data_IF_151678629265
#
_entry.id   IF_151678629265
#
_cell.length_a   1.000
_cell.length_b   1.000
_cell.length_c   1.000
_cell.angle_alpha   90.00
_cell.angle_beta   90.00
_cell.angle_gamma   90.00
#
_symmetry.space_group_name_H-M   'P 1'
#
loop_
_entity.id
_entity.type
_entity.pdbx_description
1 polymer ?
#
# COMPACT_ATOMS: atom_id res chain seq x y z
N UNK A 1 29.81 -32.79 -19.04
CA UNK A 1 28.59 -32.96 -20.10
C UNK A 1 27.26 -33.37 -19.23
N UNK A 2 27.09 -34.26 -18.55
CA UNK A 2 26.32 -34.38 -17.97
C UNK A 2 25.66 -33.37 -16.92
N UNK A 3 26.45 -33.27 -16.05
CA UNK A 3 26.20 -31.50 -15.24
C UNK A 3 25.47 -30.19 -15.88
N UNK A 4 26.39 -30.26 -17.23
CA UNK A 4 26.06 -28.86 -18.21
C UNK A 4 24.26 -29.57 -18.95
N UNK A 5 24.20 -30.51 -19.01
CA UNK A 5 22.65 -31.02 -19.78
C UNK A 5 21.93 -30.79 -18.47
N UNK A 6 21.89 -31.12 -17.32
CA UNK A 6 21.06 -31.04 -16.17
C UNK A 6 20.48 -29.03 -16.06
N UNK A 7 22.20 -28.96 -15.83
CA UNK A 7 21.67 -27.17 -15.72
C UNK A 7 21.12 -26.85 -17.10
N UNK A 8 20.93 -27.00 -17.73
CA UNK A 8 20.64 -26.83 -19.27
C UNK A 8 18.82 -27.59 -19.19
N UNK A 9 18.58 -28.24 -18.77
CA UNK A 9 17.21 -28.80 -18.77
C UNK A 9 16.60 -28.24 -17.56
N UNK A 10 17.34 -27.91 -16.28
CA UNK A 10 16.42 -27.17 -15.57
C UNK A 10 16.54 -25.43 -16.00
N UNK A 11 16.99 -24.73 -16.41
CA UNK A 11 16.56 -23.87 -17.43
C UNK A 11 15.85 -23.92 -17.97
N UNK A 12 15.31 -24.68 -19.06
CA UNK A 12 14.60 -24.76 -20.07
C UNK A 12 13.00 -25.15 -19.13
N UNK A 13 13.09 -25.96 -18.18
CA UNK A 13 11.84 -26.00 -17.51
C UNK A 13 11.61 -24.99 -16.56
N UNK A 14 12.55 -23.81 -15.83
CA UNK A 14 11.85 -22.87 -15.65
C UNK A 14 11.29 -21.79 -16.68
N UNK A 15 12.05 -21.51 -17.91
CA UNK A 15 11.53 -20.81 -19.20
C UNK A 15 10.25 -21.21 -19.26
N UNK A 16 9.97 -22.52 -19.92
CA UNK A 16 8.94 -22.92 -20.08
C UNK A 16 7.64 -22.55 -19.19
N UNK A 17 7.95 -22.78 -17.88
CA UNK A 17 6.82 -22.64 -16.92
C UNK A 17 6.57 -21.01 -16.42
N UNK A 18 7.25 -20.15 -16.93
CA UNK A 18 7.09 -18.83 -16.89
C UNK A 18 6.89 -18.54 -17.94
N UNK A 19 6.93 -19.02 -19.47
CA UNK A 19 5.48 -19.17 -20.57
C UNK A 19 4.50 -19.00 -20.42
N UNK A 20 4.32 -20.58 -19.25
CA UNK A 20 3.08 -21.32 -18.65
C UNK A 20 2.06 -19.87 -18.08
N UNK A 21 3.14 -19.34 -17.02
CA UNK A 21 2.13 -18.19 -16.25
C UNK A 21 2.04 -16.86 -16.96
N UNK A 22 3.03 -16.76 -17.78
CA UNK A 22 2.47 -15.37 -18.72
C UNK A 22 1.78 -15.09 -19.51
N UNK A 23 1.18 -16.97 -19.99
CA UNK A 23 0.31 -16.61 -20.86
C UNK A 23 -1.03 -17.20 -19.81
N UNK A 24 -1.04 -16.93 -18.86
CA UNK A 24 -2.50 -16.91 -17.44
C UNK A 24 -2.85 -16.08 -16.96
N UNK A 25 -1.61 -15.28 -16.75
CA UNK A 25 -1.58 -13.91 -16.83
C UNK A 25 -2.27 -12.84 -17.76
N UNK A 26 -1.89 -13.25 -18.66
CA UNK A 26 -2.12 -12.65 -20.16
C UNK A 26 -4.18 -13.00 -20.80
N UNK A 27 -4.37 -14.16 -20.21
CA UNK A 27 -5.51 -14.89 -20.26
C UNK A 27 -6.01 -14.16 -19.50
N UNK A 28 -6.24 -13.69 -17.96
CA UNK A 28 -7.05 -13.37 -17.32
C UNK A 28 -7.21 -12.11 -17.07
N UNK A 29 -6.02 -11.30 -17.54
CA UNK A 29 -5.94 -9.71 -18.13
C UNK A 29 -6.86 -9.74 -18.56
N UNK A 30 -6.70 -10.17 -19.83
CA UNK A 30 -7.84 -10.10 -21.07
C UNK A 30 -9.38 -10.19 -20.47
N UNK A 31 -9.38 -10.93 -19.45
CA UNK A 31 -10.84 -11.07 -19.12
C UNK A 31 -11.64 -9.92 -18.06
N UNK A 32 -10.48 -9.75 -17.18
CA UNK A 32 -10.64 -8.75 -16.05
C UNK A 32 -10.51 -7.35 -16.74
N UNK A 33 -9.96 -6.95 -17.60
CA UNK A 33 -10.28 -5.69 -18.77
C UNK A 33 -11.63 -6.14 -19.59
N UNK A 34 -12.52 -7.07 -20.04
CA UNK A 34 -13.47 -7.09 -20.46
C UNK A 34 -14.77 -6.94 -19.75
N UNK A 35 -14.60 -7.83 -18.61
CA UNK A 35 -15.57 -7.30 -17.39
C UNK A 35 -15.47 -5.68 -17.00
N UNK A 36 -14.20 -4.97 -16.99
CA UNK A 36 -14.44 -3.85 -16.32
C UNK A 36 -15.22 -3.00 -17.77
N UNK A 37 -14.50 -2.91 -18.98
CA UNK A 37 -14.98 -2.39 -20.25
C UNK A 37 -16.93 -2.85 -20.44
N UNK A 38 -17.36 -3.38 -19.82
CA UNK A 38 -18.77 -3.81 -19.66
C UNK A 38 -19.11 -2.80 -18.97
N UNK A 39 -18.34 -2.29 -18.09
CA UNK A 39 -19.31 -1.28 -16.76
C UNK A 39 -19.11 0.19 -17.72
N UNK A 40 -20.47 0.78 -17.49
CA UNK A 40 -20.18 2.04 -18.36
C UNK A 40 -19.53 3.18 -17.60
N UNK A 41 -20.12 3.40 -15.75
CA UNK A 41 -20.05 3.68 -14.92
C UNK A 41 -18.44 4.02 -14.65
N UNK A 42 -17.60 4.76 -14.94
CA UNK A 42 -16.23 4.77 -14.07
C UNK A 42 -16.02 4.91 -12.40
N UNK A 43 -17.34 5.26 -12.00
CA UNK A 43 -17.14 5.08 -10.61
C UNK A 43 -17.22 3.68 -10.17
N UNK A 44 -17.71 2.61 -10.76
CA UNK A 44 -18.04 1.15 -10.94
C UNK A 44 -16.83 0.78 -10.98
N UNK A 45 -16.00 0.66 -12.16
CA UNK A 45 -14.87 0.25 -12.52
C UNK A 45 -13.55 0.28 -11.36
N UNK A 46 -13.76 1.83 -10.61
CA UNK A 46 -12.71 1.88 -9.34
C UNK A 46 -12.73 1.06 -8.73
N UNK A 47 -13.67 0.51 -8.15
CA UNK A 47 -13.83 -0.80 -7.15
C UNK A 47 -13.41 -1.67 -7.91
N UNK A 48 -13.19 -2.08 -8.67
CA UNK A 48 -12.86 -3.39 -9.39
C UNK A 48 -11.39 -3.81 -8.90
N UNK A 49 -11.12 -5.16 -8.90
CA UNK A 49 -10.55 -6.01 -8.50
C UNK A 49 -8.92 -5.86 -9.64
N UNK A 50 -7.53 -5.75 -8.65
CA UNK A 50 -6.85 -5.70 -9.17
C UNK A 50 -6.52 -7.20 -10.29
N UNK A 51 -5.40 -7.24 -11.03
CA UNK A 51 -5.26 -8.92 -11.01
C UNK A 51 -4.54 -9.89 -10.46
N UNK A 52 -4.27 -9.20 -9.46
CA UNK A 52 -3.32 -9.97 -8.33
C UNK A 52 -4.82 -10.52 -7.27
N UNK A 53 -5.74 -9.54 -7.09
CA UNK A 53 -6.61 -10.04 -5.90
C UNK A 53 -7.84 -10.44 -7.43
N UNK A 54 -8.20 -10.28 -8.40
CA UNK A 54 -8.83 -11.26 -8.69
C UNK A 54 -8.76 -12.87 -9.01
N UNK A 55 -7.26 -12.98 -9.29
CA UNK A 55 -6.55 -14.30 -9.10
C UNK A 55 -6.88 -14.98 -7.59
N UNK A 56 -7.34 -14.11 -7.10
CA UNK A 56 -7.53 -14.53 -5.31
C UNK A 56 -9.07 -15.05 -5.35
N UNK A 57 -9.81 -14.08 -5.94
CA UNK A 57 -11.21 -14.69 -6.14
C UNK A 57 -11.62 -15.98 -5.81
N UNK A 58 -12.58 -16.53 -5.51
CA UNK A 58 -12.75 -18.25 -5.04
C UNK A 58 -13.11 -18.88 -6.84
N UNK A 59 -13.81 -18.60 -7.16
CA UNK A 59 -13.49 -18.88 -8.55
C UNK A 59 -12.60 -18.79 -9.48
N UNK A 60 -12.28 -17.89 -9.71
CA UNK A 60 -11.08 -17.48 -10.82
C UNK A 60 -9.52 -17.66 -10.10
N UNK A 61 -9.87 -18.32 -8.88
CA UNK A 61 -8.64 -18.83 -7.94
C UNK A 61 -8.50 -20.39 -8.63
N UNK A 62 -9.44 -20.81 -8.81
CA UNK A 62 -9.58 -22.49 -9.54
C UNK A 62 -8.81 -22.38 -10.82
N UNK A 63 -9.56 -21.50 -11.83
CA UNK A 63 -8.72 -21.07 -13.25
C UNK A 63 -7.10 -21.06 -12.54
N UNK A 64 -6.64 -20.27 -11.76
CA UNK A 64 -5.89 -19.49 -11.73
C UNK A 64 -4.50 -20.98 -11.12
N UNK A 65 -4.64 -21.61 -10.15
CA UNK A 65 -4.59 -22.61 -9.83
C UNK A 65 -4.43 -24.02 -10.35
N UNK A 66 -5.65 -24.43 -11.70
CA UNK A 66 -5.11 -25.46 -12.33
C UNK A 66 -3.92 -25.41 -13.75
N UNK A 67 -2.87 -26.09 -13.57
CA UNK A 67 -1.71 -25.98 -14.31
C UNK A 67 -2.04 -26.07 -15.63
N UNK A 68 -3.20 -26.58 -16.32
CA UNK A 68 -3.23 -26.72 -17.53
C UNK A 68 -4.07 -25.32 -18.23
N UNK A 69 -4.78 -25.09 -17.18
CA UNK A 69 -5.82 -24.19 -18.12
C UNK A 69 -4.89 -23.15 -18.26
N UNK A 70 -5.68 -22.17 -19.57
CA UNK A 70 -4.92 -21.44 -20.42
C UNK A 70 -3.02 -21.68 -20.81
N UNK A 71 -2.94 -22.72 -20.10
CA UNK A 71 -0.99 -22.62 -19.82
C UNK A 71 -0.73 -22.29 -21.48
N UNK A 72 -1.21 -23.08 -22.66
CA UNK A 72 -1.03 -23.00 -23.87
C UNK A 72 -2.18 -22.26 -24.64
N UNK A 73 -1.17 -21.53 -25.71
CA UNK A 73 -2.13 -20.61 -27.12
C UNK A 73 -3.27 -22.08 -27.48
N UNK A 74 -2.61 -23.53 -27.73
CA UNK A 74 -3.46 -24.12 -28.66
C UNK A 74 -4.28 -24.72 -28.27
N UNK A 75 -4.63 -24.19 -26.49
CA UNK A 75 -6.22 -24.99 -26.24
C UNK A 75 -7.01 -23.26 -25.75
N UNK A 76 -6.41 -22.33 -26.19
CA UNK A 76 -7.33 -21.06 -26.32
C UNK A 76 -8.79 -21.16 -26.27
N UNK A 77 -9.30 -21.75 -26.91
CA UNK A 77 -10.62 -22.04 -27.14
C UNK A 77 -11.23 -22.50 -26.25
N UNK A 78 -10.89 -23.86 -25.75
CA UNK A 78 -11.17 -24.93 -24.80
C UNK A 78 -11.52 -23.77 -23.37
N UNK A 79 -10.15 -23.11 -23.38
CA UNK A 79 -10.27 -22.43 -22.01
C UNK A 79 -11.17 -20.97 -22.01
N UNK A 80 -11.75 -20.44 -23.63
CA UNK A 80 -12.60 -19.68 -23.49
C UNK A 80 -14.19 -20.67 -22.98
N UNK A 81 -14.19 -21.25 -23.39
CA UNK A 81 -15.28 -22.38 -23.28
C UNK A 81 -15.79 -22.62 -22.01
N UNK A 82 -15.03 -22.91 -21.61
CA UNK A 82 -14.66 -23.01 -19.90
C UNK A 82 -14.74 -22.24 -18.86
N UNK A 83 -13.98 -20.82 -19.08
CA UNK A 83 -14.29 -19.93 -18.50
C UNK A 83 -16.16 -18.92 -19.05
N UNK A 84 -16.23 -19.21 -19.91
CA UNK A 84 -17.75 -18.68 -20.14
C UNK A 84 -19.19 -19.53 -19.23
N UNK A 85 -18.43 -20.99 -19.42
CA UNK A 85 -20.13 -21.83 -18.57
C UNK A 85 -19.87 -21.28 -16.88
N UNK A 86 -18.90 -20.33 -16.66
CA UNK A 86 -18.90 -20.01 -15.21
C UNK A 86 -18.51 -18.29 -15.17
N UNK A 87 -19.25 -18.10 -16.03
CA UNK A 87 -18.95 -16.34 -16.39
C UNK A 87 -19.90 -15.55 -15.14
N UNK A 88 -21.19 -16.40 -15.08
CA UNK A 88 -22.52 -15.34 -13.84
C UNK A 88 -21.81 -15.32 -13.03
N UNK A 89 -21.01 -16.66 -11.84
CA UNK A 89 -20.54 -16.70 -11.26
C UNK A 89 -18.88 -15.91 -10.77
N UNK A 90 -18.55 -15.88 -11.87
CA UNK A 90 -17.24 -15.25 -12.09
C UNK A 90 -17.70 -13.45 -11.50
N UNK A 91 -19.21 -12.91 -12.36
CA UNK A 91 -19.50 -11.72 -12.22
C UNK A 91 -20.33 -11.22 -10.69
N UNK A 92 -20.43 -12.66 -10.49
CA UNK A 92 -20.77 -12.27 -9.22
C UNK A 92 -20.34 -12.15 -7.93
N UNK A 93 -19.05 -12.81 -7.91
CA UNK A 93 -17.98 -12.67 -6.56
C UNK A 93 -17.12 -11.11 -7.10
N UNK A 94 -17.06 -10.70 -8.30
CA UNK A 94 -16.47 -9.66 -8.84
C UNK A 94 -17.64 -8.79 -8.38
N UNK A 95 -19.10 -8.50 -8.01
CA UNK A 95 -19.60 -7.71 -7.43
C UNK A 95 -19.99 -7.66 -5.75
N UNK A 96 -19.08 -8.83 -4.84
CA UNK A 96 -19.10 -9.37 -4.00
C UNK A 96 -17.56 -8.58 -3.53
N UNK A 97 -17.02 -8.73 -4.02
CA UNK A 97 -15.47 -7.93 -3.80
C UNK A 97 -15.66 -6.35 -3.67
N UNK A 98 -16.20 -6.04 -4.13
CA UNK A 98 -16.48 -4.14 -4.34
C UNK A 98 -17.05 -4.03 -3.10
N UNK A 99 -18.22 -5.00 -2.19
CA UNK A 99 -19.02 -4.41 -1.08
C UNK A 99 -18.09 -5.09 -0.22
N UNK A 100 -17.06 -5.90 0.08
CA UNK A 100 -16.31 -6.34 0.88
C UNK A 100 -14.69 -5.36 0.92
N UNK A 101 -14.36 -5.07 -0.04
CA UNK A 101 -13.31 -3.67 -0.24
C UNK A 101 -13.93 -2.63 0.66
N UNK A 102 -15.09 -1.96 0.45
CA UNK A 102 -15.75 -1.03 0.87
C UNK A 102 -15.87 -1.15 2.47
N UNK A 103 -16.53 -2.49 2.93
CA UNK A 103 -16.39 -3.16 4.39
C UNK A 103 -15.54 -3.42 5.20
N UNK A 104 -13.83 -3.42 4.10
CA UNK A 104 -12.94 -3.91 4.90
C UNK A 104 -12.06 -2.39 4.97
N UNK A 105 -12.91 -1.38 4.11
CA UNK A 105 -11.60 0.15 4.28
C UNK A 105 -12.50 0.94 4.96
N UNK A 106 -13.73 0.38 5.63
CA UNK A 106 -14.80 1.09 6.57
C UNK A 106 -14.37 0.98 7.88
N UNK A 107 -13.56 -0.54 7.65
CA UNK A 107 -13.68 -0.97 9.51
C UNK A 107 -11.89 0.00 9.72
N UNK A 108 -11.54 -0.46 8.35
CA UNK A 108 -9.78 0.52 8.80
C UNK A 108 -10.05 1.56 9.17
N UNK A 109 -10.77 2.42 8.53
CA UNK A 109 -11.21 3.71 8.74
C UNK A 109 -11.85 4.20 10.06
N UNK A 110 -12.63 3.36 10.45
CA UNK A 110 -13.38 3.39 11.89
C UNK A 110 -12.09 2.99 12.62
N UNK A 111 -11.47 2.26 12.66
CA UNK A 111 -10.31 1.60 13.85
C UNK A 111 -9.29 3.16 14.01
N UNK A 112 -9.09 3.32 13.36
CA UNK A 112 -7.62 4.63 12.99
C UNK A 112 -8.65 5.95 13.64
N UNK A 113 -9.82 6.42 13.24
CA UNK A 113 -10.35 7.07 13.65
C UNK A 113 -11.49 7.97 14.76
N UNK A 114 -11.79 6.22 15.08
CA UNK A 114 -12.68 6.33 16.27
C UNK A 114 -12.02 5.53 17.73
N UNK A 115 -12.82 5.99 18.83
CA UNK A 115 -12.58 5.14 19.83
C UNK A 115 -12.95 3.46 20.33
N UNK A 116 -13.70 3.17 18.32
CA UNK A 116 -14.15 1.95 18.88
C UNK A 116 -13.61 0.53 19.43
N UNK A 117 -13.42 -0.47 19.74
CA UNK A 117 -13.14 -1.91 20.08
C UNK A 117 -12.76 -2.57 19.07
N UNK A 118 -11.80 -3.27 18.54
CA UNK A 118 -11.57 -4.25 17.97
C UNK A 118 -12.31 -4.77 17.55
N UNK A 119 -13.60 -5.52 18.79
CA UNK A 119 -14.54 -6.52 18.82
C UNK A 119 -15.44 -5.93 17.78
N UNK A 120 -16.31 -4.60 18.43
CA UNK A 120 -17.01 -3.80 17.40
C UNK A 120 -17.26 -3.13 16.45
N UNK A 121 -15.74 -3.46 15.91
CA UNK A 121 -14.86 -3.15 14.17
C UNK A 121 -15.44 -4.81 13.90
N UNK A 122 -14.75 -5.86 14.30
CA UNK A 122 -14.73 -6.98 13.74
C UNK A 122 -16.37 -7.16 13.67
N UNK A 123 -17.02 -7.23 14.33
CA UNK A 123 -18.93 -7.47 14.35
C UNK A 123 -19.59 -6.48 13.53
N UNK A 124 -19.07 -5.83 12.70
CA UNK A 124 -19.44 -5.17 11.17
C UNK A 124 -19.54 -6.20 10.08
N UNK A 125 -20.63 -6.08 9.92
CA UNK A 125 -21.01 -6.53 8.78
C UNK A 125 -21.59 -5.85 7.06
N UNK A 126 -21.93 -6.64 6.27
CA UNK A 126 -22.39 -5.65 4.83
C UNK A 126 -23.18 -4.77 5.11
N UNK A 127 -24.31 -4.89 6.41
CA UNK A 127 -25.45 -4.40 6.18
C UNK A 127 -25.03 -3.05 6.57
N UNK A 128 -24.20 -2.66 7.57
CA UNK A 128 -24.05 -1.54 7.94
C UNK A 128 -23.29 -0.39 6.66
N UNK A 129 -22.92 -0.56 5.23
CA UNK A 129 -22.91 -0.24 4.47
C UNK A 129 -24.57 0.41 3.67
N UNK A 130 -25.38 0.34 4.06
CA UNK A 130 -26.87 0.58 3.93
C UNK A 130 -27.39 1.96 4.62
N UNK A 131 -26.34 1.86 6.02
CA UNK A 131 -26.53 3.16 6.40
C UNK A 131 -25.82 4.33 5.78
N UNK A 132 -27.17 5.63 5.54
CA UNK A 132 -26.49 6.73 5.14
C UNK A 132 -25.02 7.50 5.35
N UNK A 133 -24.89 7.01 6.88
CA UNK A 133 -23.63 7.43 7.36
C UNK A 133 -22.22 7.06 6.99
N UNK A 134 -22.73 5.61 5.98
CA UNK A 134 -21.14 4.94 5.63
C UNK A 134 -21.75 5.23 4.16
N UNK A 135 -22.25 6.15 3.57
CA UNK A 135 -22.24 5.97 1.67
C UNK A 135 -20.92 6.49 1.08
N UNK A 136 -21.22 6.90 0.24
CA UNK A 136 -20.31 7.40 -0.91
C UNK A 136 -19.53 8.70 -0.36
N UNK A 137 -20.27 9.84 0.33
CA UNK A 137 -19.84 10.98 0.84
C UNK A 137 -18.94 10.34 1.57
N UNK A 138 -18.66 9.56 2.97
CA UNK A 138 -18.08 9.08 3.42
C UNK A 138 -16.49 8.50 3.00
N UNK A 139 -16.44 8.12 2.02
CA UNK A 139 -14.97 7.57 1.53
C UNK A 139 -14.91 8.74 0.09
N UNK A 140 -15.35 9.71 0.45
CA UNK A 140 -14.78 10.95 -0.67
C UNK A 140 -14.10 11.85 0.81
N UNK A 141 -14.76 12.20 1.92
CA UNK A 141 -14.12 13.33 2.66
C UNK A 141 -12.74 13.08 3.11
N UNK A 142 -11.32 14.28 3.05
CA UNK A 142 -10.48 14.11 3.75
C UNK A 142 -10.32 12.98 4.82
N UNK A 143 -11.12 13.25 6.24
CA UNK A 143 -10.79 12.38 7.55
C UNK A 143 -10.85 11.15 7.07
N UNK A 144 -11.36 10.53 5.78
CA UNK A 144 -11.57 9.40 6.12
C UNK A 144 -10.85 8.64 4.61
N UNK A 145 -9.66 9.29 3.94
CA UNK A 145 -8.93 9.50 2.81
C UNK A 145 -7.92 7.95 3.45
N UNK A 146 -7.24 7.51 2.71
CA UNK A 146 -7.06 5.65 3.11
C UNK A 146 -5.86 5.55 1.88
N UNK A 147 -5.00 4.98 2.36
CA UNK A 147 -3.13 4.55 1.63
C UNK A 147 -3.52 3.35 0.84
N UNK A 148 -2.56 3.40 -0.30
CA UNK A 148 -2.27 2.29 -0.88
C UNK A 148 -1.33 1.26 -0.20
N UNK A 149 -1.78 0.11 0.34
CA UNK A 149 -0.96 -0.68 1.60
C UNK A 149 0.34 -1.48 0.96
N UNK A 150 0.28 -1.31 -0.45
CA UNK A 150 1.98 -1.11 -1.36
C UNK A 150 2.98 -0.12 -0.78
N UNK A 151 2.40 1.09 -1.85
CA UNK A 151 3.32 1.95 -2.01
C UNK A 151 3.40 3.73 -1.72
N UNK A 152 2.17 3.68 -0.46
CA UNK A 152 1.84 5.09 0.20
C UNK A 152 1.14 6.00 -0.53
N UNK A 153 0.50 5.73 -1.74
CA UNK A 153 -0.26 6.80 -2.59
C UNK A 153 -1.42 6.65 -1.26
N UNK A 154 -1.75 8.14 -1.66
CA UNK A 154 -2.83 8.46 -0.58
C UNK A 154 -3.82 9.43 -1.09
N UNK A 155 -5.05 9.22 -0.67
CA UNK A 155 -6.37 9.68 -1.57
C UNK A 155 -7.87 9.23 -0.59
N UNK A 156 -9.10 9.64 -1.71
CA UNK A 156 -10.21 9.17 -1.26
C UNK A 156 -9.90 7.15 -1.76
N UNK A 157 -10.78 6.52 -1.49
CA UNK A 157 -11.01 5.26 -1.58
C UNK A 157 -10.62 4.66 -2.75
N UNK A 158 -11.64 5.19 -3.79
CA UNK A 158 -11.70 4.99 -5.21
C UNK A 158 -10.52 5.12 -5.67
N UNK A 159 -10.06 6.41 -5.72
CA UNK A 159 -8.43 7.00 -6.62
C UNK A 159 -7.74 5.63 -5.94
N UNK A 160 -7.62 5.28 -4.65
CA UNK A 160 -6.29 4.69 -4.34
C UNK A 160 -7.01 2.94 -4.85
N UNK A 161 -7.55 2.35 -5.22
CA UNK A 161 -8.16 1.68 -6.05
C UNK A 161 -7.67 1.44 -7.00
N UNK A 162 -8.30 2.70 -7.56
CA UNK A 162 -7.78 2.77 -8.96
C UNK A 162 -5.96 2.70 -9.43
N UNK A 163 -5.30 3.78 -8.59
CA UNK A 163 -4.25 3.50 -8.47
C UNK A 163 -3.49 2.23 -8.12
N UNK A 164 -3.94 1.44 -7.09
CA UNK A 164 -3.33 -0.32 -7.08
C UNK A 164 -3.98 -0.99 -8.14
N UNK A 165 -4.76 -1.06 -8.49
CA UNK A 165 -5.34 -1.59 -9.84
C UNK A 165 -4.37 -1.42 -11.38
N UNK A 166 -3.99 -0.31 -11.55
CA UNK A 166 -3.12 0.38 -12.68
C UNK A 166 -1.60 0.46 -11.70
N UNK A 167 -0.98 0.85 -10.87
CA UNK A 167 0.20 0.52 -10.38
C UNK A 167 0.96 -0.29 -9.75
N UNK A 168 -0.31 -1.44 -9.52
CA UNK A 168 0.25 -2.41 -8.61
C UNK A 168 -0.65 -4.23 -8.74
N UNK A 169 -0.85 -4.21 -10.26
CA UNK A 169 -1.55 -4.64 -10.67
C UNK A 169 -1.27 -6.39 -10.89
N UNK A 170 -0.35 -6.66 -10.56
CA UNK A 170 0.16 -7.82 -10.47
C UNK A 170 1.22 -8.08 -9.14
N UNK A 171 1.17 -7.08 -8.50
CA UNK A 171 1.77 -6.93 -6.90
C UNK A 171 0.78 -7.83 -6.09
N UNK A 172 2.25 -8.70 -4.81
CA UNK A 172 1.51 -9.79 -4.37
C UNK A 172 0.92 -11.12 -4.88
N UNK A 173 1.01 -10.79 -6.65
CA UNK A 173 0.09 -11.96 -7.05
C UNK A 173 1.09 -13.38 -6.87
N UNK A 174 0.46 -14.49 -6.04
CA UNK A 174 0.87 -15.53 -5.62
C UNK A 174 1.07 -16.65 -7.23
N UNK A 175 2.65 -17.23 -7.42
CA UNK A 175 2.58 -17.98 -8.28
C UNK A 175 1.58 -19.33 -8.11
N UNK A 176 1.24 -19.50 -9.55
CA UNK A 176 -0.37 -21.00 -9.24
C UNK A 176 0.27 -21.78 -8.79
N UNK A 177 -0.94 -22.75 -8.49
CA UNK A 177 -0.72 -24.05 -7.43
C UNK A 177 -0.24 -24.98 -8.59
N UNK A 178 0.68 -26.07 -8.55
CA UNK A 178 2.11 -26.47 -9.09
C UNK A 178 2.78 -25.80 -10.03
N UNK A 179 2.85 -24.49 -10.01
CA UNK A 179 3.70 -23.48 -10.93
C UNK A 179 4.35 -22.82 -9.99
N UNK A 180 4.58 -22.85 -8.57
CA UNK A 180 5.37 -22.42 -7.59
C UNK A 180 6.78 -22.31 -7.88
N UNK A 181 7.39 -20.73 -8.72
CA UNK A 181 8.73 -20.62 -8.46
C UNK A 181 9.74 -21.14 -7.23
N UNK A 182 10.73 -21.62 -6.99
CA UNK A 182 11.35 -22.57 -6.22
C UNK A 182 12.61 -20.88 -6.03
N UNK A 183 12.64 -20.44 -5.09
CA UNK A 183 13.59 -19.32 -4.85
C UNK A 183 14.96 -20.33 -4.96
N UNK A 184 16.03 -19.61 -5.21
CA UNK A 184 16.80 -20.31 -4.96
C UNK A 184 17.64 -20.04 -4.01
N UNK A 185 18.20 -21.13 -3.02
CA UNK A 185 18.23 -21.25 -1.69
C UNK A 185 20.34 -20.60 -1.50
N UNK A 186 20.09 -19.72 -2.49
CA UNK A 186 21.70 -19.11 -2.55
C UNK A 186 21.35 -17.85 -1.73
N UNK A 187 20.38 -17.32 -1.18
CA UNK A 187 20.22 -16.47 -0.43
C UNK A 187 20.37 -16.36 1.30
N UNK A 188 19.79 -17.45 1.77
CA UNK A 188 19.79 -18.07 3.18
C UNK A 188 20.69 -18.18 3.60
N UNK A 189 21.65 -18.79 2.96
CA UNK A 189 23.00 -19.38 3.28
C UNK A 189 23.92 -18.21 3.16
N UNK A 190 23.80 -17.11 2.67
CA UNK A 190 24.70 -15.65 2.46
C UNK A 190 24.18 -14.76 4.03
N UNK A 191 22.78 -15.01 4.00
CA UNK A 191 21.72 -14.58 5.24
C UNK A 191 22.37 -15.12 6.42
N UNK A 192 22.56 -16.21 6.86
CA UNK A 192 23.08 -17.01 7.77
C UNK A 192 25.03 -16.83 7.95
N UNK A 193 25.86 -17.13 6.95
CA UNK A 193 27.07 -16.73 7.47
C UNK A 193 27.03 -15.14 7.71
N UNK A 194 25.92 -14.51 7.38
CA UNK A 194 26.54 -12.87 7.78
C UNK A 194 26.07 -12.56 8.98
N UNK A 195 24.99 -13.33 9.44
CA UNK A 195 24.49 -13.42 10.76
C UNK A 195 25.15 -14.23 11.99
N UNK A 196 25.79 -15.12 11.19
CA UNK A 196 27.39 -15.95 12.28
C UNK A 196 28.35 -15.15 12.04
N UNK A 197 28.58 -14.13 11.39
CA UNK A 197 29.80 -13.11 11.63
C UNK A 197 29.32 -11.71 12.06
N UNK A 198 28.30 -11.41 12.29
CA UNK A 198 27.51 -10.48 12.96
C UNK A 198 27.81 -10.99 14.73
N UNK A 199 27.13 -11.97 14.84
CA UNK A 199 27.24 -12.45 16.38
C UNK A 199 29.06 -12.62 16.43
N UNK A 200 29.55 -13.19 15.94
CA UNK A 200 30.99 -13.73 16.65
C UNK A 200 32.35 -12.01 16.54
N UNK A 201 31.12 -11.08 15.84
CA UNK A 201 31.76 -9.54 16.25
C UNK A 201 31.41 -9.13 17.59
N UNK A 202 30.02 -9.45 17.90
CA UNK A 202 29.70 -8.94 19.60
C UNK A 202 30.38 -9.97 20.48
N UNK A 203 30.70 -11.41 20.22
CA UNK A 203 31.11 -11.63 21.26
C UNK A 203 32.56 -11.20 21.62
N UNK A 204 33.10 -9.85 21.07
CA UNK A 204 34.60 -10.12 21.57
C UNK A 204 34.56 -8.34 21.84
N UNK A 205 33.34 -7.65 22.39
CA UNK A 205 33.62 -6.83 22.89
C UNK A 205 33.40 -6.94 24.69
N UNK A 206 34.55 -6.85 25.25
CA UNK A 206 34.57 -7.09 26.60
C UNK A 206 34.45 -5.85 27.49
N UNK A 207 33.12 -5.41 27.94
CA UNK A 207 32.95 -3.86 28.57
C UNK A 207 34.14 -3.57 30.09
N UNK A 208 35.25 -2.80 29.41
CA UNK A 208 35.71 -2.12 30.43
C UNK A 208 34.91 -1.00 31.13
N UNK A 209 34.42 -1.52 32.69
CA UNK A 209 33.34 -1.24 33.69
C UNK A 209 34.15 0.63 34.09
N UNK A 210 33.01 1.22 34.46
CA UNK A 210 33.31 2.35 35.79
C UNK A 210 31.86 2.66 36.39
N UNK A 211 33.08 2.44 37.99
CA UNK A 211 32.01 2.61 38.72
C UNK A 211 30.98 3.98 39.37
N UNK A 212 29.89 3.87 39.39
CA UNK A 212 29.09 4.46 40.87
C UNK A 212 27.94 3.60 41.24
N UNK A 213 28.34 2.79 42.27
CA UNK A 213 27.90 3.33 43.64
C UNK A 213 26.73 3.42 44.35
N UNK A 214 26.09 2.63 45.22
CA UNK A 214 25.07 2.02 45.35
C UNK A 214 24.74 3.16 47.33
N UNK A 215 23.24 3.09 47.52
CA UNK A 215 22.62 3.49 48.67
C UNK A 215 21.30 3.26 48.40
N UNK A 216 20.57 2.08 48.81
CA UNK A 216 20.32 1.09 50.44
C UNK A 216 19.69 2.06 50.84
N UNK A 217 18.30 1.05 50.88
CA UNK A 217 17.31 0.80 52.33
C UNK A 217 16.17 1.25 51.67
N UNK A 218 15.03 -0.56 51.87
CA UNK A 218 15.10 -1.17 53.03
C UNK A 218 13.84 -0.99 53.85
N UNK A 219 12.84 -1.78 53.79
CA UNK A 219 11.91 -2.20 54.86
C UNK A 219 10.83 -3.37 54.15
N UNK A 220 11.02 -4.81 54.88
CA UNK A 220 9.81 -5.32 55.38
C UNK A 220 8.92 -6.22 54.78
N UNK A 221 8.68 -7.38 54.11
CA UNK A 221 8.45 -8.34 54.95
C UNK A 221 7.47 -8.32 56.63
N UNK A 222 6.60 -9.01 56.77
CA UNK A 222 6.41 -10.73 56.65
C UNK A 222 4.85 -11.21 55.86
N UNK A 223 3.84 -12.26 55.58
CA UNK A 223 4.77 -13.40 56.05
C UNK A 223 3.76 -14.52 55.10
N UNK A 224 3.17 -15.41 55.35
CA UNK A 224 3.21 -16.38 54.33
C UNK A 224 1.04 -16.52 54.37
N UNK A 225 0.75 -17.85 53.17
CA UNK A 225 0.00 -18.81 53.57
C UNK A 225 -0.19 -19.68 52.00
N UNK A 226 0.19 -21.11 52.39
CA UNK A 226 0.14 -21.79 51.65
C UNK A 226 -1.63 -22.26 51.05
N UNK A 227 -1.25 -23.07 49.57
CA UNK A 227 -2.34 -24.13 48.55
C UNK A 227 -1.89 -24.94 48.27
N UNK A 228 -1.31 -26.14 48.02
CA UNK A 228 -0.78 -27.09 47.37
C UNK A 228 -1.90 -27.71 46.33
N UNK A 229 -2.13 -27.70 45.07
CA UNK A 229 -3.05 -28.39 44.14
C UNK A 229 -1.86 -29.23 42.86
N UNK A 230 -1.82 -31.02 43.13
CA UNK A 230 -1.53 -31.78 42.49
C UNK A 230 -1.46 -31.71 41.05
N UNK A 231 -0.18 -32.55 40.74
CA UNK A 231 0.31 -32.68 38.93
C UNK A 231 -0.22 -33.75 38.17
N UNK A 232 -1.58 -33.43 37.63
CA UNK A 232 -1.57 -34.72 37.12
C UNK A 232 -1.25 -34.90 35.42
N UNK A 233 -0.36 -35.74 34.96
CA UNK A 233 0.15 -35.97 33.77
C UNK A 233 -0.61 -37.05 32.67
N UNK A 234 -1.48 -37.21 31.76
CA UNK A 234 -1.75 -38.12 31.07
C UNK A 234 -1.56 -37.37 29.63
N UNK A 235 -0.52 -38.54 28.83
CA UNK A 235 -0.06 -38.13 27.78
C UNK A 235 -0.46 -39.05 26.62
N UNK A 236 -1.76 -38.41 25.80
CA UNK A 236 -2.63 -39.07 24.86
C UNK A 236 -2.00 -38.47 23.62
N UNK A 237 -1.59 -39.67 22.38
CA UNK A 237 -0.80 -39.33 21.27
C UNK A 237 -1.77 -38.80 20.23
N UNK A 238 -0.95 -37.67 19.54
CA UNK A 238 -1.20 -37.64 17.95
C UNK A 238 -2.20 -37.77 16.92
N UNK A 239 -3.04 -36.83 16.21
CA UNK A 239 -3.22 -36.87 15.18
C UNK A 239 -3.15 -35.69 14.63
N UNK A 240 -1.58 -35.59 13.67
CA UNK A 240 -1.21 -34.16 13.09
C UNK A 240 -1.98 -33.71 11.92
N UNK A 241 -2.95 -32.81 12.26
CA UNK A 241 -3.73 -32.32 10.77
C UNK A 241 -2.77 -30.89 10.96
N UNK A 242 -1.86 -31.03 9.51
CA UNK A 242 -1.52 -29.93 9.38
C UNK A 242 -2.44 -28.63 8.90
N UNK A 243 -2.87 -27.80 9.74
CA UNK A 243 -3.64 -26.67 8.90
C UNK A 243 -2.56 -26.22 8.33
N UNK A 244 -2.92 -25.69 6.94
CA UNK A 244 -2.11 -24.98 6.55
C UNK A 244 -2.54 -23.22 6.76
N UNK A 245 -1.85 -22.89 7.49
CA UNK A 245 -1.97 -21.47 8.18
C UNK A 245 -2.76 -20.37 6.99
N UNK A 246 -3.67 -20.15 6.59
CA UNK A 246 -4.29 -19.21 5.87
C UNK A 246 -3.43 -18.26 6.67
N UNK A 247 -2.10 -17.66 5.17
CA UNK A 247 -1.77 -16.72 5.47
C UNK A 247 -2.08 -15.39 5.14
N UNK A 248 -2.87 -14.51 6.13
CA UNK A 248 -3.51 -13.77 6.13
C UNK A 248 -3.39 -12.61 5.21
N UNK A 249 -4.36 -12.79 4.22
CA UNK A 249 -4.57 -11.64 2.91
C UNK A 249 -3.87 -10.09 3.75
N UNK A 250 -2.69 -9.84 3.48
CA UNK A 250 -2.72 -8.19 3.45
C UNK A 250 -4.19 -7.27 2.47
N UNK A 251 -4.12 -6.30 3.97
CA UNK A 251 -5.31 -5.44 3.42
C UNK A 251 -5.32 -4.62 2.18
N UNK A 252 -5.91 -4.45 1.30
CA UNK A 252 -6.37 -3.74 0.02
C UNK A 252 -5.78 -2.43 0.33
N UNK A 253 -6.46 -1.60 1.19
CA UNK A 253 -6.05 -0.29 2.10
C UNK A 253 -5.57 -0.13 2.76
N UNK A 254 -4.79 1.06 3.48
CA UNK A 254 -4.13 1.03 4.86
C UNK A 254 -5.09 2.19 5.28
N UNK A 255 -5.38 2.21 6.96
CA UNK A 255 -4.92 3.99 7.94
C UNK A 255 -4.29 3.40 9.33
N UNK A 256 -3.44 4.46 9.48
CA UNK A 256 -3.37 4.54 10.60
C UNK A 256 -3.56 5.05 11.74
N UNK A 257 -3.95 5.26 12.81
CA UNK A 257 -4.03 6.37 13.97
C UNK A 257 -2.79 7.50 13.63
N UNK A 258 -1.74 7.30 13.86
CA UNK A 258 -0.50 8.81 12.91
C UNK A 258 -0.77 8.98 11.71
N UNK A 259 -1.21 8.94 10.55
CA UNK A 259 -1.69 9.30 9.36
C UNK A 259 -2.78 9.49 9.48
N UNK A 260 -3.91 9.27 10.10
CA UNK A 260 -5.21 10.08 10.29
C UNK A 260 -4.93 11.38 11.36
N UNK A 261 -4.35 11.30 12.33
CA UNK A 261 -3.82 12.38 12.93
C UNK A 261 -3.07 13.90 11.93
N UNK A 262 -1.93 13.30 11.35
CA UNK A 262 -1.35 14.06 10.52
C UNK A 262 -2.20 14.64 9.65
N UNK A 263 -3.39 13.84 8.72
CA UNK A 263 -4.29 14.24 7.88
C UNK A 263 -5.43 15.33 9.09
N UNK A 264 -5.81 15.23 9.78
CA UNK A 264 -6.45 15.94 10.69
C UNK A 264 -5.99 17.35 11.18
N UNK A 265 -4.62 17.15 11.17
CA UNK A 265 -3.99 18.25 11.53
C UNK A 265 -3.17 19.12 10.26
N UNK A 266 -3.21 18.34 9.01
CA UNK A 266 -3.29 19.21 7.66
C UNK A 266 -4.78 20.18 7.31
N UNK A 267 -5.69 19.79 8.10
CA UNK A 267 -6.61 20.14 7.12
C UNK A 267 -6.81 21.31 8.18
N UNK A 268 -6.92 21.24 9.56
CA UNK A 268 -6.72 22.14 10.70
C UNK A 268 -5.88 23.42 10.48
N UNK A 269 -4.75 23.13 10.25
CA UNK A 269 -3.21 24.21 9.41
C UNK A 269 -4.21 25.09 8.01
N UNK A 270 -4.57 23.97 7.23
CA UNK A 270 -5.39 24.93 5.97
C UNK A 270 -6.60 25.70 6.54
N UNK A 271 -7.33 25.81 7.56
CA UNK A 271 -8.53 26.22 7.92
C UNK A 271 -9.47 25.01 6.58
N UNK A 272 -9.33 23.91 6.21
CA UNK A 272 -10.44 22.63 5.58
C UNK A 272 -10.86 22.45 6.93
N UNK A 273 -12.09 22.21 5.99
CA UNK A 273 -12.79 21.31 6.74
C UNK A 273 -12.64 19.83 6.19
N UNK A 274 -11.86 18.87 7.54
CA UNK A 274 -12.03 17.36 7.46
C UNK A 274 -13.01 16.62 6.32
N UNK A 275 -14.12 16.83 6.83
CA UNK A 275 -15.53 16.04 6.89
C UNK A 275 -15.96 16.55 5.36
N UNK A 276 -15.50 18.05 4.59
CA UNK A 276 -16.49 17.96 3.50
C UNK A 276 -15.73 17.49 2.22
N UNK A 277 -16.67 16.38 1.95
CA UNK A 277 -16.58 15.09 0.62
C UNK A 277 -16.73 15.75 -0.89
N UNK A 278 -16.43 17.21 -0.94
CA UNK A 278 -16.57 17.57 -1.95
C UNK A 278 -15.12 18.20 -2.46
N UNK A 279 -14.29 17.89 -1.58
CA UNK A 279 -12.76 18.36 -1.69
C UNK A 279 -12.08 16.70 -2.12
N UNK A 280 -11.24 17.49 -3.02
CA UNK A 280 -10.30 16.51 -4.15
C UNK A 280 -9.15 16.61 -3.49
N UNK A 281 -8.29 15.95 -3.88
CA UNK A 281 -6.59 16.19 -4.02
C UNK A 281 -5.87 17.09 -4.58
N UNK A 282 -6.45 17.56 -5.53
CA UNK A 282 -6.15 19.05 -6.09
C UNK A 282 -6.47 20.11 -5.83
N UNK A 283 -7.58 20.36 -5.07
CA UNK A 283 -7.55 21.20 -4.15
C UNK A 283 -6.76 21.47 -2.86
N UNK A 284 -6.42 20.48 -2.35
CA UNK A 284 -5.07 20.67 -1.22
C UNK A 284 -3.90 20.61 -1.90
N UNK A 285 -3.62 20.61 -3.27
CA UNK A 285 -2.13 20.41 -3.83
C UNK A 285 -2.42 22.67 -4.20
N UNK A 286 -3.52 23.13 -4.55
CA UNK A 286 -3.51 24.21 -5.01
C UNK A 286 -3.29 24.91 -3.72
N UNK A 287 -4.43 24.71 -2.41
CA UNK A 287 -4.17 25.14 -1.16
C UNK A 287 -2.81 25.36 -0.23
N UNK A 288 -1.99 24.57 -0.84
CA UNK A 288 -0.77 24.02 0.27
C UNK A 288 0.24 24.85 -0.89
N UNK A 289 0.09 24.63 -2.39
CA UNK A 289 1.32 25.43 -2.74
C UNK A 289 2.14 26.29 -2.60
N UNK A 290 1.96 27.14 -1.63
CA UNK A 290 2.93 28.14 -1.21
C UNK A 290 3.30 27.30 0.14
N UNK A 291 2.31 26.58 0.54
CA UNK A 291 2.09 26.01 2.11
C UNK A 291 3.67 24.75 2.07
N UNK A 292 4.42 24.52 3.37
CA UNK A 292 4.85 23.29 3.26
C UNK A 292 5.05 22.81 5.31
N UNK A 293 4.86 21.52 5.44
CA UNK A 293 4.59 21.17 6.92
C UNK A 293 6.08 20.59 7.36
N UNK A 294 6.05 20.47 8.62
CA UNK A 294 7.18 20.36 9.46
C UNK A 294 6.34 18.97 10.13
N UNK A 295 7.13 18.00 10.70
CA UNK A 295 6.68 16.82 11.56
C UNK A 295 7.28 17.49 12.92
N UNK A 296 7.26 17.98 13.57
CA UNK A 296 8.30 18.39 14.93
C UNK A 296 8.68 17.20 15.96
N UNK A 297 8.15 16.57 16.25
CA UNK A 297 8.21 15.10 17.13
C UNK A 297 9.15 14.06 15.97
N UNK A 298 9.00 13.99 14.66
CA UNK A 298 9.48 13.14 14.09
C UNK A 298 10.92 13.23 13.93
N UNK A 299 11.64 11.86 13.28
CA UNK A 299 12.84 12.21 13.10
C UNK A 299 13.69 12.93 12.65
N UNK A 300 13.46 13.74 11.44
CA UNK A 300 13.96 14.77 10.87
C UNK A 300 13.44 16.77 11.76
N UNK A 301 12.81 16.16 12.53
CA UNK A 301 11.94 17.12 13.36
C UNK A 301 11.66 18.60 12.61
N UNK A 302 12.41 19.85 12.63
CA UNK A 302 11.84 21.33 12.00
C UNK A 302 12.38 21.09 10.97
N UNK A 303 13.78 20.15 10.32
CA UNK A 303 14.65 20.89 9.38
C UNK A 303 13.57 20.01 8.17
N UNK A 304 12.86 19.21 7.88
CA UNK A 304 12.71 18.35 6.75
C UNK A 304 11.32 19.52 6.49
N UNK A 305 11.18 20.27 5.70
CA UNK A 305 9.82 21.20 5.51
C UNK A 305 9.43 20.25 3.91
N UNK A 306 8.37 19.69 4.16
CA UNK A 306 7.44 18.88 3.03
C UNK A 306 6.53 19.28 2.45
N UNK A 307 6.29 18.84 1.32
CA UNK A 307 4.43 19.26 0.59
C UNK A 307 3.51 18.68 1.54
N UNK A 308 2.43 18.01 1.48
CA UNK A 308 1.49 17.25 2.07
C UNK A 308 1.28 16.27 1.85
N UNK A 309 1.25 15.72 0.92
CA UNK A 309 1.46 14.22 0.37
C UNK A 309 2.97 13.81 1.19
N UNK A 310 4.20 14.61 0.70
CA UNK A 310 5.49 13.78 0.77
C UNK A 310 5.62 13.72 2.31
N UNK A 311 4.32 14.81 3.20
CA UNK A 311 4.07 14.57 4.83
C UNK A 311 3.55 13.09 5.82
N UNK A 312 2.38 12.96 4.75
CA UNK A 312 1.58 11.91 5.18
C UNK A 312 2.33 10.81 4.45
N UNK A 313 2.61 10.67 3.35
CA UNK A 313 3.99 9.40 2.65
C UNK A 313 5.00 9.00 4.08
N UNK A 314 5.39 9.97 4.66
CA UNK A 314 6.60 10.34 5.57
C UNK A 314 6.35 9.73 6.64
N UNK A 315 4.97 10.45 7.04
CA UNK A 315 4.33 9.71 8.52
C UNK A 315 4.36 8.23 8.36
N UNK A 316 3.43 7.45 7.12
CA UNK A 316 2.97 6.26 6.48
C UNK A 316 4.17 5.55 6.20
N UNK A 317 4.99 5.93 6.12
CA UNK A 317 6.50 4.68 6.03
C UNK A 317 7.23 5.24 7.72
N UNK A 318 6.27 5.71 8.70
CA UNK A 318 7.64 5.41 10.02
C UNK A 318 6.53 4.84 10.46
N UNK A 319 5.09 4.85 10.34
CA UNK A 319 4.58 4.57 11.25
C UNK A 319 4.27 2.80 10.68
N UNK A 320 4.24 2.29 9.83
CA UNK A 320 4.64 1.33 8.67
C UNK A 320 5.86 0.56 9.71
N UNK A 321 7.01 1.37 9.82
CA UNK A 321 8.12 0.60 10.59
C UNK A 321 7.92 0.69 11.86
N UNK A 322 7.43 1.65 12.12
CA UNK A 322 7.24 1.43 14.34
C UNK A 322 6.19 0.02 14.80
N UNK A 323 5.17 -0.06 13.81
CA UNK A 323 4.92 -1.46 13.83
C UNK A 323 4.82 -2.53 13.39
N UNK A 324 6.05 -2.84 12.79
CA UNK A 324 6.75 -3.91 12.21
C UNK A 324 8.11 -4.34 13.27
N UNK A 325 8.45 -2.56 13.75
CA UNK A 325 9.61 -3.41 14.86
C UNK A 325 8.52 -3.46 16.16
N UNK A 326 7.43 -3.50 16.35
CA UNK A 326 6.19 -3.37 17.51
C UNK A 326 6.69 -2.39 18.44
N UNK A 327 7.35 -1.05 18.07
CA UNK A 327 7.22 -0.02 19.18
C UNK A 327 6.55 1.27 18.86
N UNK A 328 5.89 1.84 19.66
CA UNK A 328 4.98 3.34 19.75
C UNK A 328 5.55 4.29 19.24
N UNK A 329 5.04 4.82 18.23
CA UNK A 329 4.93 6.22 17.20
C UNK A 329 4.60 6.76 18.11
N UNK A 330 4.76 8.39 18.57
CA UNK A 330 3.91 9.44 19.29
C UNK A 330 3.01 10.13 18.09
N UNK A 331 2.19 10.54 18.27
CA UNK A 331 1.19 11.13 17.48
C UNK A 331 1.95 12.46 16.49
N UNK A 332 1.69 12.50 15.83
CA UNK A 332 2.42 13.56 15.10
C UNK A 332 2.39 15.02 15.19
N UNK A 333 3.01 15.67 15.61
CA UNK A 333 2.80 16.78 15.86
C UNK A 333 3.08 17.98 14.88
N UNK A 334 2.49 18.20 14.04
CA UNK A 334 2.61 18.53 12.39
C UNK A 334 2.36 20.00 12.77
N UNK A 335 3.36 21.11 11.87
CA UNK A 335 3.12 22.50 11.86
C UNK A 335 2.98 22.98 10.33
N UNK A 336 3.09 24.55 10.18
CA UNK A 336 3.01 25.00 8.55
C UNK A 336 4.56 25.74 9.12
N UNK A 337 5.11 25.09 7.93
CA UNK A 337 6.61 26.41 7.26
C UNK A 337 6.44 26.68 6.11
N UNK A 338 6.96 27.87 6.55
CA UNK A 338 7.34 29.23 4.82
C UNK A 338 7.97 28.06 3.98
N UNK A 339 8.12 28.08 2.50
CA UNK A 339 9.13 28.01 1.77
C UNK A 339 10.86 28.41 2.06
N UNK A 340 11.49 27.81 1.77
CA UNK A 340 12.64 28.09 1.63
C UNK A 340 13.41 28.74 0.54
N UNK A 341 14.27 29.83 0.22
CA UNK A 341 14.45 30.64 -1.61
C UNK A 341 14.39 29.80 -2.17
N UNK A 342 15.66 28.73 -1.65
CA UNK A 342 15.41 27.42 -2.80
C UNK A 342 13.87 26.33 -3.36
N UNK A 343 12.94 26.43 -2.26
CA UNK A 343 11.76 25.89 -2.84
C UNK A 343 10.94 26.60 -3.51
N UNK A 344 11.04 28.42 -3.09
CA UNK A 344 10.41 29.34 -3.80
C UNK A 344 10.82 29.70 -5.52
N UNK A 345 11.81 29.44 -5.95
CA UNK A 345 12.95 29.12 -6.90
C UNK A 345 12.10 28.05 -7.80
N UNK A 346 12.14 27.07 -7.35
CA UNK A 346 11.32 25.82 -7.90
C UNK A 346 10.79 25.60 -8.14
N UNK A 347 9.58 26.32 -7.08
CA UNK A 347 7.76 26.71 -7.73
C UNK A 347 7.98 27.74 -8.28
N UNK A 348 8.44 29.34 -8.75
CA UNK A 348 8.31 29.22 -9.82
C UNK A 348 9.07 29.12 -11.03
N UNK A 349 10.07 28.02 -11.12
CA UNK A 349 9.97 27.91 -12.43
C UNK A 349 9.64 26.42 -12.47
N UNK A 350 8.52 25.74 -11.94
CA UNK A 350 7.38 24.89 -11.80
C UNK A 350 6.06 25.82 -12.43
N UNK A 351 6.02 27.05 -12.10
CA UNK A 351 4.75 28.12 -12.23
C UNK A 351 4.79 28.39 -13.41
N UNK A 352 6.26 28.69 -14.35
CA UNK A 352 6.32 28.96 -15.49
C UNK A 352 6.67 27.71 -16.42
N UNK A 353 6.63 26.14 -16.15
CA UNK A 353 6.87 25.82 -16.84
C UNK A 353 5.60 24.89 -17.26
N UNK A 354 4.52 25.18 -16.22
CA UNK A 354 2.79 25.02 -16.53
C UNK A 354 2.17 26.00 -17.15
N UNK A 355 2.62 27.27 -17.25
CA UNK A 355 2.45 28.55 -17.95
C UNK A 355 2.77 28.07 -19.61
N UNK A 356 3.97 27.72 -19.94
CA UNK A 356 4.55 27.25 -20.97
C UNK A 356 3.66 26.11 -21.94
N UNK A 357 3.47 25.32 -20.83
CA UNK A 357 2.60 23.86 -21.43
C UNK A 357 1.30 24.05 -21.77
N UNK A 358 0.19 24.88 -20.52
CA UNK A 358 -0.70 25.45 -21.06
C UNK A 358 -0.92 26.41 -22.44
N UNK A 359 -0.01 27.32 -22.43
CA UNK A 359 0.14 27.95 -23.72
C UNK A 359 0.52 27.28 -24.81
N UNK A 360 1.36 25.94 -24.88
CA UNK A 360 1.67 25.23 -26.05
C UNK A 360 0.67 24.83 -26.32
N UNK A 361 -0.43 24.20 -25.54
CA UNK A 361 -1.14 23.54 -25.57
C UNK A 361 -2.91 23.94 -26.23
N UNK A 362 -2.72 25.56 -26.16
CA UNK A 362 -3.66 26.37 -26.53
C UNK A 362 -2.94 26.65 -28.06
N UNK A 363 -2.42 27.00 -28.37
CA UNK A 363 -1.41 26.97 -29.41
C UNK A 363 -1.55 26.17 -30.24
N UNK A 364 -1.54 24.97 -29.76
CA UNK A 364 -1.64 23.60 -30.49
C UNK A 364 -3.39 23.24 -30.68
N UNK A 365 -4.21 23.47 -29.83
CA UNK A 365 -5.56 23.90 -30.47
C UNK A 365 -5.70 24.82 -31.25
N UNK A 366 -5.47 25.92 -31.18
CA UNK A 366 -5.80 26.85 -32.86
C UNK A 366 -5.18 26.72 -33.55
N UNK A 367 -4.00 26.05 -33.90
CA UNK A 367 -3.30 25.32 -34.75
C UNK A 367 -2.05 26.73 -35.49
N UNK A 368 -2.16 27.45 -34.33
CA UNK A 368 -0.89 28.49 -34.43
C UNK A 368 0.71 28.39 -33.99
N UNK A 369 0.69 27.12 -33.33
CA UNK A 369 1.83 26.25 -32.94
C UNK A 369 3.38 26.43 -33.60
N UNK A 370 2.98 26.64 -35.28
CA UNK A 370 3.77 26.61 -35.71
C UNK A 370 4.63 27.73 -36.45
N UNK A 371 3.71 28.97 -36.01
CA UNK A 371 3.85 30.50 -36.18
C UNK A 371 5.14 30.73 -35.20
N UNK A 372 4.25 30.01 -34.02
CA UNK A 372 5.36 30.77 -32.93
C UNK A 372 6.66 29.94 -32.57
N UNK A 373 6.73 28.66 -32.71
CA UNK A 373 7.94 28.10 -32.96
C UNK A 373 8.96 28.47 -33.96
N UNK A 374 8.88 29.20 -35.25
CA UNK A 374 9.29 30.04 -36.36
C UNK A 374 9.69 31.07 -35.82
N UNK A 375 9.15 32.11 -34.69
CA UNK A 375 9.18 33.42 -34.61
C UNK A 375 9.91 33.39 -33.01
N UNK A 376 10.15 32.44 -32.01
CA UNK A 376 10.59 31.75 -30.97
C UNK A 376 9.69 32.48 -29.61
N UNK A 377 10.02 31.42 -28.49
CA UNK A 377 9.24 32.14 -27.19
C UNK A 377 10.17 33.62 -26.80
N UNK A 378 8.98 34.74 -26.64
CA UNK A 378 9.55 35.88 -26.01
C UNK A 378 10.89 35.59 -24.84
N UNK A 379 11.90 36.10 -25.47
CA UNK A 379 13.30 35.67 -23.89
C UNK A 379 12.41 37.25 -23.17
N UNK A 380 12.20 36.84 -21.91
CA UNK A 380 12.41 37.69 -21.06
C UNK A 380 13.38 38.25 -20.75
N UNK A 381 13.31 39.81 -21.12
CA UNK A 381 14.91 40.70 -20.73
C UNK A 381 14.98 40.59 -18.78
N UNK A 382 15.96 40.32 -18.69
CA UNK A 382 16.64 39.87 -17.31
C UNK A 382 17.14 41.87 -17.72
N UNK A 383 16.11 43.21 -17.29
CA UNK A 383 16.69 44.30 -16.94
C UNK A 383 17.78 44.19 -15.78
N UNK A 384 19.11 44.16 -16.58
CA UNK A 384 19.70 44.64 -15.29
C UNK A 384 19.50 46.12 -14.85
N UNK A 385 19.10 45.89 -13.76
CA UNK A 385 18.99 47.08 -13.35
C UNK A 385 20.16 48.21 -12.38
N UNK A 386 20.94 49.01 -12.92
CA UNK A 386 22.16 49.49 -12.80
C UNK A 386 21.37 51.06 -12.50
N UNK A 387 21.06 51.23 -11.04
CA UNK A 387 21.34 52.88 -10.97
C UNK A 387 21.14 52.98 -9.44
#
# INVERSE_FOLDING_TARGET
AHEHTIAQARSDARRNRTEKIDAKKKFLRTRLAKIRDSFTDAKVQDYLPSLADFCRLPIVREFWDDPEFAASPSRKKEGIDKWRERLEEILEVVGEYKIDVRLAALKTILAATTDRSEAEIQALDVDVLADPTYGDEFFLRPSSWVLCSICSHFGPLAEVLRHRRVEHAEDDLAAPAGLKIRKIAGGEEKAADRKKKEEEEEEKVAPVGRRRKAIIEASSAEEDDDEDGEVAKEATSSTSSSAAVKEETKPVVELSLEVACAMISVCEIGGIDADDSTLTTKDFDEQFEETRFVWKNGKDGRTARRTWVELIQSVCWTARRAHKENTVLPVPEIARANLTSRQRRRLEELRRLREFEETFDELARDGTLSAWLEEGPDEISEEEGSE
#
